data_IF_255032206987
#
_entry.id   IF_255032206987
#
_cell.length_a   1.000
_cell.length_b   1.000
_cell.length_c   1.000
_cell.angle_alpha   90.00
_cell.angle_beta   90.00
_cell.angle_gamma   90.00
#
_symmetry.space_group_name_H-M   'P 1'
#
loop_
_entity.id
_entity.type
_entity.pdbx_description
1 polymer ?
#
# COMPACT_ATOMS: atom_id res chain seq x y z
N UNK A 1 5.31 17.27 -20.59
CA UNK A 1 5.06 15.60 -20.73
C UNK A 1 5.54 14.61 -20.09
N UNK A 2 4.71 13.71 -18.79
CA UNK A 2 6.04 12.93 -18.31
C UNK A 2 6.18 11.65 -19.38
N UNK A 3 7.08 10.98 -19.23
CA UNK A 3 7.69 10.05 -19.88
C UNK A 3 7.06 8.67 -19.11
N UNK A 4 7.10 7.70 -20.10
CA UNK A 4 6.65 6.03 -19.65
C UNK A 4 7.86 5.73 -18.68
N UNK A 5 8.89 6.23 -18.56
CA UNK A 5 9.82 5.75 -17.32
C UNK A 5 9.88 6.56 -16.07
N UNK A 6 8.86 7.87 -16.55
CA UNK A 6 8.79 8.76 -14.93
C UNK A 6 7.74 7.71 -14.33
N UNK A 7 6.62 7.49 -15.28
CA UNK A 7 5.59 6.99 -14.66
C UNK A 7 5.92 5.27 -14.07
N UNK A 8 6.55 4.64 -14.54
CA UNK A 8 7.23 3.72 -14.21
C UNK A 8 8.00 3.65 -12.77
N UNK A 9 8.63 4.56 -12.71
CA UNK A 9 9.27 4.92 -11.25
C UNK A 9 8.76 5.43 -10.40
N UNK A 10 7.37 6.25 -10.70
CA UNK A 10 6.67 6.85 -9.99
C UNK A 10 5.59 5.56 -9.44
N UNK A 11 4.61 4.19 -10.22
CA UNK A 11 4.31 3.39 -9.19
C UNK A 11 5.31 2.20 -8.15
N UNK A 12 6.57 2.20 -9.00
CA UNK A 12 7.73 1.26 -8.04
C UNK A 12 7.92 2.29 -6.87
N UNK A 13 8.17 3.60 -6.84
CA UNK A 13 8.83 4.20 -5.65
C UNK A 13 7.01 4.47 -4.78
N UNK A 14 5.91 4.60 -5.42
CA UNK A 14 4.50 4.68 -4.44
C UNK A 14 4.84 3.17 -4.11
N UNK A 15 4.91 1.98 -4.63
CA UNK A 15 4.75 0.78 -3.98
C UNK A 15 5.93 0.38 -2.42
N UNK A 16 7.06 1.33 -2.77
CA UNK A 16 7.98 0.94 -1.82
C UNK A 16 7.53 2.10 -0.26
N UNK A 17 6.92 2.98 -0.83
CA UNK A 17 6.69 4.23 0.00
C UNK A 17 5.76 3.55 0.69
N UNK A 18 4.31 2.89 0.72
CA UNK A 18 3.03 2.18 0.77
C UNK A 18 3.55 0.94 1.83
N UNK A 19 4.94 0.22 1.41
CA UNK A 19 5.38 -0.91 2.13
C UNK A 19 6.40 -0.61 3.24
N UNK A 20 7.00 0.75 3.35
CA UNK A 20 7.95 1.41 4.23
C UNK A 20 6.69 1.66 5.11
N UNK A 21 5.51 2.29 5.24
CA UNK A 21 4.47 3.22 6.03
C UNK A 21 3.41 1.56 6.30
N UNK A 22 3.28 0.47 6.07
CA UNK A 22 3.08 -1.17 6.52
C UNK A 22 3.96 -1.40 7.45
N UNK A 23 5.28 -1.14 7.67
CA UNK A 23 6.18 -1.66 8.14
C UNK A 23 6.73 -0.90 9.52
N UNK A 24 6.32 0.39 9.13
CA UNK A 24 6.52 1.77 10.39
C UNK A 24 5.38 1.54 11.80
N UNK A 25 6.78 0.78 12.83
CA UNK A 25 6.02 0.71 14.43
C UNK A 25 5.72 2.45 14.93
N UNK A 26 6.23 3.14 14.57
CA UNK A 26 5.61 4.76 15.74
C UNK A 26 5.25 5.31 14.17
N UNK A 27 4.71 6.68 14.89
CA UNK A 27 4.19 7.63 13.86
C UNK A 27 4.96 8.34 13.28
N UNK A 28 4.33 8.32 11.88
CA UNK A 28 5.26 8.74 10.65
C UNK A 28 4.62 9.99 10.65
N UNK A 29 5.36 11.63 10.93
CA UNK A 29 5.14 13.02 10.56
C UNK A 29 3.93 13.11 9.38
N UNK A 30 3.28 13.38 9.80
CA UNK A 30 2.32 13.62 9.10
C UNK A 30 2.50 14.43 7.97
N UNK A 31 3.07 15.44 7.54
CA UNK A 31 3.90 16.63 6.78
C UNK A 31 4.88 16.22 5.81
N UNK A 32 5.89 15.23 6.36
CA UNK A 32 6.55 14.19 5.75
C UNK A 32 6.24 13.23 4.42
N UNK A 33 5.07 12.66 5.72
CA UNK A 33 4.54 11.44 4.08
C UNK A 33 3.43 12.09 3.21
N UNK A 34 2.86 13.52 3.41
CA UNK A 34 2.55 14.13 2.41
C UNK A 34 2.61 14.91 1.63
N UNK A 35 4.25 15.33 1.96
CA UNK A 35 5.50 16.01 0.63
C UNK A 35 5.56 14.57 0.05
N UNK A 36 5.92 13.53 0.39
CA UNK A 36 6.48 12.45 -0.48
C UNK A 36 5.31 12.16 -1.58
N UNK A 37 3.77 12.13 -0.68
CA UNK A 37 2.96 11.28 -1.64
C UNK A 37 2.39 12.29 -2.52
N UNK A 38 2.61 13.66 -2.18
CA UNK A 38 2.10 14.98 -3.79
C UNK A 38 3.38 14.53 -4.44
N UNK A 39 4.44 14.41 -4.07
CA UNK A 39 5.60 13.97 -5.00
C UNK A 39 5.56 12.83 -6.21
N UNK A 40 5.03 12.01 -5.52
CA UNK A 40 4.82 10.46 -5.76
C UNK A 40 3.51 10.75 -7.00
N UNK A 41 2.35 11.29 -6.42
CA UNK A 41 0.92 11.57 -6.92
C UNK A 41 1.64 12.28 -8.84
N UNK A 42 2.37 13.12 -8.73
CA UNK A 42 2.40 14.20 -10.06
C UNK A 42 2.92 13.62 -10.73
N UNK A 43 3.54 12.30 -11.02
CA UNK A 43 3.97 11.25 -12.04
C UNK A 43 3.14 10.05 -12.52
N UNK A 44 2.35 9.68 -10.96
CA UNK A 44 1.48 8.50 -10.91
C UNK A 44 1.10 8.59 -12.00
N UNK A 45 0.20 7.11 -12.91
CA UNK A 45 -0.66 6.93 -13.99
C UNK A 45 -1.91 7.58 -13.59
N UNK A 46 -2.73 7.83 -15.16
CA UNK A 46 -4.13 8.22 -14.88
C UNK A 46 -4.97 6.86 -14.42
N UNK A 47 -6.13 6.95 -14.02
CA UNK A 47 -6.98 6.09 -13.74
C UNK A 47 -7.25 5.07 -14.81
N UNK A 48 -7.27 5.52 -16.25
CA UNK A 48 -7.36 5.16 -17.84
C UNK A 48 -5.95 4.14 -17.52
N UNK A 49 -4.61 4.71 -17.55
CA UNK A 49 -4.00 3.95 -17.84
C UNK A 49 -3.45 2.99 -17.06
N UNK A 50 -4.56 2.84 -15.61
CA UNK A 50 -4.12 1.83 -14.86
C UNK A 50 -4.87 0.68 -14.80
N UNK A 51 -6.17 0.61 -15.71
CA UNK A 51 -7.65 0.25 -16.43
C UNK A 51 -6.97 -0.87 -17.54
N UNK A 52 -6.17 0.65 -18.30
CA UNK A 52 -5.74 -0.61 -19.12
C UNK A 52 -4.28 -1.19 -18.98
N UNK A 53 -3.49 -1.33 -17.84
CA UNK A 53 -2.75 -2.44 -17.24
C UNK A 53 -3.74 -3.55 -16.98
N UNK A 54 -4.73 -3.43 -16.17
CA UNK A 54 -5.12 -4.01 -15.24
C UNK A 54 -5.80 -5.22 -16.30
N UNK A 55 -6.50 -4.60 -17.07
CA UNK A 55 -6.91 -5.73 -18.51
C UNK A 55 -6.55 -6.21 -19.17
N UNK A 56 -5.10 -6.15 -19.31
CA UNK A 56 -3.97 -6.41 -20.35
C UNK A 56 -3.00 -7.41 -19.23
N UNK A 57 -3.14 -7.04 -17.94
CA UNK A 57 -1.97 -8.14 -16.98
C UNK A 57 -3.05 -8.18 -15.46
N UNK A 58 -4.57 -9.02 -15.79
CA UNK A 58 -5.29 -8.98 -14.68
C UNK A 58 -4.56 -9.59 -13.53
N UNK A 59 -3.63 -10.60 -13.89
CA UNK A 59 -3.30 -11.79 -12.85
C UNK A 59 -2.21 -10.93 -11.69
N UNK A 60 -1.46 -9.09 -12.46
CA UNK A 60 -1.01 -8.54 -11.86
C UNK A 60 -1.42 -7.67 -11.54
N UNK A 61 -2.83 -6.91 -11.85
CA UNK A 61 -3.02 -5.59 -12.03
C UNK A 61 -4.58 -5.44 -11.45
N UNK A 62 -5.13 -7.17 -11.19
CA UNK A 62 -6.82 -6.65 -11.03
C UNK A 62 -7.17 -5.49 -9.83
N UNK A 63 -8.41 -5.33 -10.22
CA UNK A 63 -9.05 -4.62 -9.00
C UNK A 63 -8.95 -5.93 -8.07
N UNK A 64 -8.68 -5.30 -6.83
CA UNK A 64 -9.00 -6.16 -5.62
C UNK A 64 -10.58 -6.11 -5.63
N UNK A 65 -10.98 -7.71 -6.07
CA UNK A 65 -12.36 -7.94 -6.29
C UNK A 65 -13.05 -7.63 -4.90
N UNK A 66 -14.04 -7.21 -4.50
CA UNK A 66 -14.19 -6.93 -3.18
C UNK A 66 -14.67 -8.18 -2.20
N UNK A 67 -14.59 -9.33 -2.70
CA UNK A 67 -14.98 -11.03 -2.27
C UNK A 67 -14.02 -10.58 -1.08
N UNK A 68 -14.06 -10.58 -0.11
CA UNK A 68 -13.72 -10.64 1.32
C UNK A 68 -13.96 -12.23 0.89
N UNK A 69 -13.28 -13.36 0.74
CA UNK A 69 -13.63 -14.70 1.63
C UNK A 69 -13.59 -14.75 2.60
N UNK A 70 -14.86 -15.21 3.31
CA UNK A 70 -14.89 -15.14 4.88
C UNK A 70 -14.08 -16.10 5.74
N UNK A 71 -12.57 -16.33 4.91
CA UNK A 71 -11.23 -17.05 5.18
C UNK A 71 -10.25 -16.48 6.10
N UNK A 72 -10.24 -15.14 5.72
CA UNK A 72 -9.03 -14.39 6.68
C UNK A 72 -9.23 -14.49 8.26
N UNK A 73 -10.36 -14.97 9.06
CA UNK A 73 -10.64 -15.01 9.79
C UNK A 73 -9.96 -15.53 10.98
N UNK A 74 -9.49 -16.75 10.26
CA UNK A 74 -8.34 -17.56 10.85
C UNK A 74 -6.61 -17.02 11.27
N UNK A 75 -6.06 -16.05 10.66
CA UNK A 75 -4.98 -15.70 11.03
C UNK A 75 -4.72 -14.33 12.31
N UNK A 76 -6.34 -14.02 12.24
CA UNK A 76 -6.28 -12.96 13.71
C UNK A 76 -6.16 -14.24 14.90
N UNK A 77 -4.96 -14.71 14.63
CA UNK A 77 -4.52 -14.66 16.68
C UNK A 77 -3.15 -13.73 16.46
N UNK A 78 -4.31 -12.94 16.87
CA UNK A 78 -3.06 -11.65 17.81
C UNK A 78 -3.12 -12.59 19.51
N UNK A 79 -2.27 -13.00 19.25
CA UNK A 79 -1.85 -13.70 20.65
C UNK A 79 -1.21 -12.38 21.60
N UNK A 80 -2.01 -11.91 22.70
CA UNK A 80 -1.58 -10.59 23.35
C UNK A 80 -0.28 -10.96 24.09
N UNK A 81 0.91 -11.00 23.72
CA UNK A 81 2.26 -11.25 24.25
C UNK A 81 2.31 -10.28 25.34
N UNK A 82 1.51 -10.07 26.31
CA UNK A 82 2.03 -9.40 27.73
C UNK A 82 1.33 -10.97 28.96
N UNK A 83 2.52 -10.66 29.29
CA UNK A 83 1.79 -11.26 30.89
C UNK A 83 1.35 -10.44 32.08
N UNK A 84 0.36 -10.74 32.26
CA UNK A 84 -0.07 -9.39 33.87
C UNK A 84 0.44 -10.21 34.40
N UNK A 85 1.72 -10.14 35.03
CA UNK A 85 2.06 -10.23 36.23
C UNK A 85 1.53 -8.49 37.04
N UNK A 86 1.16 -9.09 38.30
CA UNK A 86 0.72 -8.56 40.03
C UNK A 86 -0.50 -9.15 40.31
N UNK A 87 -0.20 -10.07 41.29
CA UNK A 87 0.55 -9.68 42.40
C UNK A 87 -0.31 -8.97 43.35
N UNK A 88 -1.15 -9.21 43.91
CA UNK A 88 -1.89 -9.49 45.10
C UNK A 88 -3.47 -9.75 45.40
#
# INVERSE_FOLDING_TARGET
MTTPVERTKAVVDARIFLQMLSNAEEVTIRGLVQSVAIGLLKHYPLNVELDASASTLPEVWAHPTAECPRELAACTRVVPLFPTRTDE
#
